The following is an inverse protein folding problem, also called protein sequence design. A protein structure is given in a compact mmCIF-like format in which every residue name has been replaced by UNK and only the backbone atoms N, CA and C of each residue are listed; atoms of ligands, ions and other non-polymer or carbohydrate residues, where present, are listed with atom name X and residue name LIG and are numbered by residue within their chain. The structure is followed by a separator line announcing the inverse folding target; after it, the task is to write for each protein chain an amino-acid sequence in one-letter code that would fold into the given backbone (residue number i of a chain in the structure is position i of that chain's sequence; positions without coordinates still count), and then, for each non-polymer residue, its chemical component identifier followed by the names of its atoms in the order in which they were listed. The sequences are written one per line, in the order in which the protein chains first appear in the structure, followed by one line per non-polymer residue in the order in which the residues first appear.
data_IF_424825820678
#
_entry.id   IF_424825820678
#
_cell.length_a   1.000
_cell.length_b   1.000
_cell.length_c   1.000
_cell.angle_alpha   90.00
_cell.angle_beta   90.00
_cell.angle_gamma   90.00
#
_symmetry.space_group_name_H-M   'P 1'
#
loop_
_entity.id
_entity.type
_entity.pdbx_description
1 polymer ?
2 water ?
#
# COMPACT_ATOMS: atom_id res chain seq x y z
N UNK A 1 -3.67 19.11 0.24
CA UNK A 1 -3.77 18.71 -1.16
C UNK A 1 -3.88 17.20 -1.27
N UNK A 2 -4.66 16.72 -2.23
CA UNK A 2 -4.70 15.29 -2.52
C UNK A 2 -3.41 14.86 -3.20
N UNK A 3 -2.97 13.64 -2.90
CA UNK A 3 -1.87 13.00 -3.58
C UNK A 3 -2.40 11.74 -4.24
N UNK A 4 -1.71 11.31 -5.30
CA UNK A 4 -2.03 10.07 -5.99
C UNK A 4 -1.34 8.90 -5.30
N UNK A 5 -2.11 7.86 -5.01
CA UNK A 5 -1.57 6.60 -4.53
C UNK A 5 -2.08 5.48 -5.43
N UNK A 6 -1.44 4.33 -5.33
CA UNK A 6 -1.87 3.12 -6.02
C UNK A 6 -2.16 2.07 -4.96
N UNK A 7 -3.36 1.51 -5.00
CA UNK A 7 -3.78 0.46 -4.09
C UNK A 7 -3.75 -0.86 -4.85
N UNK A 8 -3.12 -1.87 -4.27
CA UNK A 8 -3.09 -3.20 -4.86
C UNK A 8 -3.64 -4.20 -3.87
N UNK A 9 -4.37 -5.17 -4.38
CA UNK A 9 -4.82 -6.32 -3.60
C UNK A 9 -4.12 -7.53 -4.20
N UNK A 10 -3.23 -8.14 -3.44
CA UNK A 10 -2.38 -9.21 -3.94
C UNK A 10 -2.60 -10.45 -3.08
N UNK A 11 -2.30 -11.60 -3.67
CA UNK A 11 -2.52 -12.86 -2.96
C UNK A 11 -1.50 -13.08 -1.86
N UNK A 12 -0.27 -12.61 -2.07
CA UNK A 12 0.87 -12.87 -1.20
C UNK A 12 1.63 -11.56 -1.00
N UNK A 13 2.28 -11.40 0.15
CA UNK A 13 3.04 -10.17 0.42
C UNK A 13 3.99 -9.85 -0.73
N UNK A 14 4.74 -10.84 -1.20
CA UNK A 14 5.77 -10.59 -2.21
C UNK A 14 5.28 -10.90 -3.62
N UNK A 15 4.05 -10.51 -3.92
CA UNK A 15 3.39 -10.69 -5.21
C UNK A 15 3.12 -9.33 -5.83
N UNK A 16 2.99 -9.33 -7.16
CA UNK A 16 2.75 -8.11 -7.92
C UNK A 16 1.54 -8.27 -8.83
N UNK A 17 0.72 -7.22 -8.87
CA UNK A 17 -0.45 -7.14 -9.74
C UNK A 17 -0.68 -5.68 -10.05
N UNK A 18 -1.45 -5.42 -11.11
CA UNK A 18 -1.89 -4.06 -11.38
C UNK A 18 -2.77 -3.56 -10.23
N UNK A 19 -2.59 -2.30 -9.85
CA UNK A 19 -3.40 -1.68 -8.84
C UNK A 19 -4.41 -0.70 -9.41
N UNK A 20 -4.95 0.13 -8.53
CA UNK A 20 -6.00 1.08 -8.82
C UNK A 20 -5.56 2.45 -8.31
N UNK A 21 -5.83 3.48 -9.11
CA UNK A 21 -5.46 4.84 -8.76
C UNK A 21 -6.44 5.39 -7.74
N UNK A 22 -5.92 5.93 -6.63
CA UNK A 22 -6.75 6.66 -5.68
C UNK A 22 -6.09 8.00 -5.39
N UNK A 23 -6.88 8.89 -4.80
CA UNK A 23 -6.40 10.15 -4.28
C UNK A 23 -6.68 10.18 -2.79
N UNK A 24 -5.74 10.73 -2.03
CA UNK A 24 -5.92 10.81 -0.58
C UNK A 24 -5.15 12.00 -0.05
N UNK A 25 -5.62 12.53 1.06
CA UNK A 25 -4.99 13.71 1.63
C UNK A 25 -3.96 13.38 2.70
N UNK A 26 -3.73 12.10 2.98
CA UNK A 26 -2.66 11.66 3.86
C UNK A 26 -2.47 10.16 3.66
N UNK A 27 -1.31 9.67 4.09
CA UNK A 27 -1.11 8.22 4.07
C UNK A 27 -2.09 7.51 5.00
N UNK A 28 -2.39 8.13 6.14
CA UNK A 28 -3.39 7.59 7.06
C UNK A 28 -4.72 7.37 6.34
N UNK A 29 -5.16 8.38 5.59
CA UNK A 29 -6.40 8.28 4.85
C UNK A 29 -6.30 7.24 3.73
N UNK A 30 -5.15 7.14 3.07
CA UNK A 30 -4.96 6.11 2.05
C UNK A 30 -5.10 4.71 2.64
N UNK A 31 -4.57 4.50 3.84
CA UNK A 31 -4.72 3.21 4.51
C UNK A 31 -6.19 2.92 4.79
N UNK A 32 -6.93 3.93 5.29
CA UNK A 32 -8.36 3.72 5.51
C UNK A 32 -9.09 3.34 4.21
N UNK A 33 -8.76 4.02 3.11
CA UNK A 33 -9.37 3.70 1.82
C UNK A 33 -9.02 2.29 1.40
N UNK A 34 -7.75 1.92 1.52
CA UNK A 34 -7.30 0.61 1.06
C UNK A 34 -8.01 -0.52 1.79
N UNK A 35 -8.14 -0.40 3.12
CA UNK A 35 -8.84 -1.44 3.88
C UNK A 35 -10.30 -1.53 3.47
N UNK A 36 -10.93 -0.38 3.23
CA UNK A 36 -12.33 -0.38 2.82
C UNK A 36 -12.51 -1.03 1.46
N UNK A 37 -11.51 -0.91 0.58
CA UNK A 37 -11.62 -1.40 -0.79
C UNK A 37 -11.27 -2.88 -0.94
N UNK A 38 -10.78 -3.54 0.10
CA UNK A 38 -10.42 -4.95 -0.02
C UNK A 38 -11.64 -5.76 -0.42
N UNK A 39 -11.47 -6.61 -1.44
CA UNK A 39 -12.59 -7.38 -1.98
C UNK A 39 -12.59 -8.84 -1.58
N UNK A 40 -11.45 -9.40 -1.16
CA UNK A 40 -11.33 -10.84 -0.97
C UNK A 40 -10.74 -11.13 0.39
N UNK A 41 -11.24 -12.18 1.04
CA UNK A 41 -10.71 -12.59 2.33
C UNK A 41 -9.32 -13.20 2.17
N UNK A 42 -8.38 -12.78 3.01
CA UNK A 42 -7.08 -13.41 3.06
C UNK A 42 -6.04 -12.82 2.13
N UNK A 43 -6.38 -11.81 1.34
CA UNK A 43 -5.40 -11.12 0.51
C UNK A 43 -4.66 -10.07 1.32
N UNK A 44 -3.67 -9.45 0.68
CA UNK A 44 -2.86 -8.39 1.26
C UNK A 44 -3.17 -7.10 0.51
N UNK A 45 -3.45 -6.03 1.25
CA UNK A 45 -3.59 -4.71 0.65
C UNK A 45 -2.25 -3.97 0.72
N UNK A 46 -1.80 -3.44 -0.40
CA UNK A 46 -0.55 -2.70 -0.45
C UNK A 46 -0.77 -1.32 -1.05
N UNK A 47 -0.13 -0.31 -0.45
CA UNK A 47 -0.14 1.05 -0.96
C UNK A 47 1.25 1.34 -1.51
N UNK A 48 1.28 1.81 -2.76
CA UNK A 48 2.49 2.22 -3.46
C UNK A 48 2.34 3.64 -3.99
N UNK A 49 3.49 4.27 -4.24
CA UNK A 49 3.49 5.49 -5.04
C UNK A 49 3.27 5.13 -6.52
N UNK A 50 3.00 6.16 -7.33
CA UNK A 50 2.86 5.92 -8.77
C UNK A 50 4.13 5.32 -9.36
N UNK A 51 5.29 5.68 -8.82
CA UNK A 51 6.57 5.15 -9.26
C UNK A 51 6.84 3.73 -8.75
N UNK A 52 5.94 3.15 -7.96
CA UNK A 52 6.08 1.77 -7.54
C UNK A 52 6.81 1.54 -6.23
N UNK A 53 7.02 2.57 -5.43
CA UNK A 53 7.65 2.38 -4.13
C UNK A 53 6.63 1.84 -3.13
N UNK A 54 6.96 0.73 -2.47
CA UNK A 54 6.12 0.22 -1.39
C UNK A 54 6.11 1.22 -0.24
N UNK A 55 4.92 1.66 0.15
CA UNK A 55 4.75 2.51 1.32
C UNK A 55 4.30 1.72 2.53
N UNK A 56 3.30 0.86 2.35
CA UNK A 56 2.81 0.07 3.48
C UNK A 56 1.95 -1.06 2.94
N UNK A 57 1.82 -2.13 3.71
CA UNK A 57 0.87 -3.17 3.34
C UNK A 57 0.26 -3.78 4.59
N UNK A 58 -0.81 -4.54 4.40
CA UNK A 58 -1.55 -5.11 5.51
C UNK A 58 -2.11 -6.47 5.13
N UNK A 59 -1.76 -7.48 5.93
CA UNK A 59 -2.41 -8.78 5.92
C UNK A 59 -3.65 -8.75 6.81
N UNK A 60 -4.57 -9.69 6.56
CA UNK A 60 -5.78 -9.78 7.38
C UNK A 60 -5.45 -10.08 8.84
N UNK A 61 -6.15 -9.40 9.74
CA UNK A 61 -5.95 -9.61 11.16
C UNK A 61 -4.65 -9.09 11.72
N UNK A 62 -3.83 -8.44 10.91
CA UNK A 62 -2.56 -7.89 11.37
C UNK A 62 -2.56 -6.39 11.13
N UNK A 63 -1.66 -5.70 11.82
CA UNK A 63 -1.56 -4.27 11.64
C UNK A 63 -0.81 -3.94 10.35
N UNK A 64 -0.97 -2.70 9.89
CA UNK A 64 -0.19 -2.22 8.76
C UNK A 64 1.30 -2.36 9.04
N UNK A 65 2.04 -2.76 8.02
CA UNK A 65 3.50 -2.78 8.04
C UNK A 65 3.98 -1.60 7.21
N UNK A 66 4.67 -0.66 7.86
CA UNK A 66 5.22 0.49 7.16
C UNK A 66 6.59 0.10 6.62
N UNK A 67 6.84 0.46 5.37
CA UNK A 67 8.06 0.07 4.67
C UNK A 67 9.08 1.21 4.66
N UNK A 68 10.34 0.84 4.42
CA UNK A 68 11.42 1.83 4.38
C UNK A 68 11.33 2.67 3.11
N UNK A 69 11.43 3.99 3.27
CA UNK A 69 11.13 4.93 2.19
C UNK A 69 12.37 5.48 1.48
N UNK A 70 13.54 5.42 2.11
CA UNK A 70 14.72 6.06 1.55
C UNK A 70 15.52 5.08 0.70
N UNK A 71 16.24 5.62 -0.28
CA UNK A 71 17.20 4.81 -1.01
C UNK A 71 18.31 4.35 -0.06
N UNK A 72 18.90 3.20 -0.38
CA UNK A 72 20.02 2.71 0.40
C UNK A 72 21.22 3.63 0.26
N UNK A 73 22.07 3.60 1.28
CA UNK A 73 23.42 4.12 1.19
C UNK A 73 24.33 3.13 1.89
N UNK A 74 25.63 3.27 1.69
CA UNK A 74 26.59 2.45 2.41
C UNK A 74 26.82 3.01 3.80
N UNK A 75 26.78 2.12 4.78
CA UNK A 75 26.96 2.47 6.17
C UNK A 75 28.41 2.38 6.62
N UNK A 76 29.27 1.76 5.81
CA UNK A 76 30.71 1.74 6.01
C UNK A 76 31.37 2.02 4.67
#
# INVERSE_FOLDING_TARGET
MKAAYIIKEVQNINSEREGTQIEATSLSQAKRIASKEQCFHGTVMRIETVNGLWLAYKEDGKRWVDCQLEHHHHHH
#
